data_IF_219179662199
#
_entry.id   IF_219179662199
#
_cell.length_a   1.000
_cell.length_b   1.000
_cell.length_c   1.000
_cell.angle_alpha   90.00
_cell.angle_beta   90.00
_cell.angle_gamma   90.00
#
_symmetry.space_group_name_H-M   'P 1'
#
loop_
_entity.id
_entity.type
_entity.pdbx_description
1 polymer ?
#
# COMPACT_ATOMS: atom_id res chain seq x y z
N UNK A 1 9.58 -13.15 49.83
CA UNK A 1 8.72 -11.99 49.79
C UNK A 1 7.93 -11.73 48.51
N UNK A 2 6.77 -11.99 48.03
CA UNK A 2 5.69 -12.01 47.47
C UNK A 2 5.45 -10.80 47.87
N UNK A 3 5.57 -9.72 46.29
CA UNK A 3 5.18 -8.57 45.98
C UNK A 3 4.06 -8.38 44.80
N UNK A 4 2.56 -8.63 45.36
CA UNK A 4 1.35 -7.94 44.75
C UNK A 4 1.44 -7.27 44.59
N UNK A 5 1.35 -6.84 42.67
CA UNK A 5 0.82 -5.35 42.49
C UNK A 5 -0.30 -4.86 42.28
N UNK A 6 -1.49 -3.96 42.96
CA UNK A 6 -2.24 -4.12 42.77
C UNK A 6 -2.63 -3.07 41.37
N UNK A 7 -2.98 -3.26 40.35
CA UNK A 7 -3.56 -2.55 39.10
C UNK A 7 -4.71 -1.45 39.43
N UNK A 8 -4.61 -0.41 39.80
CA UNK A 8 -5.09 0.29 39.72
C UNK A 8 -6.77 0.37 39.14
N UNK A 9 -8.12 0.45 40.24
CA UNK A 9 -9.05 0.46 39.42
C UNK A 9 -9.05 1.83 38.15
N UNK A 10 -9.69 1.39 37.07
CA UNK A 10 -10.11 1.97 36.36
C UNK A 10 -11.04 3.00 36.73
N UNK A 11 -11.28 4.29 36.46
CA UNK A 11 -12.28 5.10 37.04
C UNK A 11 -12.58 5.30 35.58
N UNK A 12 -14.33 4.81 35.42
CA UNK A 12 -15.17 4.74 34.49
C UNK A 12 -15.52 6.20 33.78
N UNK A 13 -14.48 7.11 33.73
CA UNK A 13 -14.98 8.44 32.89
C UNK A 13 -13.72 8.74 31.93
N UNK A 14 -12.61 8.12 31.56
CA UNK A 14 -11.55 8.04 31.09
C UNK A 14 -12.37 7.34 29.20
N UNK A 15 -12.29 8.53 28.45
CA UNK A 15 -12.40 8.31 27.18
C UNK A 15 -11.20 7.71 27.01
N UNK A 16 -11.41 6.16 26.17
CA UNK A 16 -10.46 5.35 26.06
C UNK A 16 -9.02 6.24 25.09
N UNK A 17 -7.93 6.42 25.19
CA UNK A 17 -6.81 7.55 25.37
C UNK A 17 -6.92 6.88 23.59
N UNK A 18 -6.73 7.62 22.43
CA UNK A 18 -6.83 7.73 21.20
C UNK A 18 -5.08 7.66 21.29
N UNK A 19 -4.62 6.01 21.37
CA UNK A 19 -3.38 6.14 20.64
C UNK A 19 -3.34 6.36 19.52
N UNK A 20 -1.78 7.50 19.88
CA UNK A 20 -1.18 7.99 18.44
C UNK A 20 -2.76 9.31 18.11
N UNK A 21 -2.98 10.04 18.71
CA UNK A 21 -4.12 10.72 18.63
C UNK A 21 -3.57 11.49 17.36
N UNK A 22 -2.82 12.49 17.12
CA UNK A 22 -2.66 13.68 16.28
C UNK A 22 -2.03 12.95 14.99
N UNK A 23 -1.55 11.74 14.71
CA UNK A 23 -1.37 10.39 13.57
C UNK A 23 -3.14 10.16 13.01
N UNK A 24 -3.86 9.43 14.18
CA UNK A 24 -5.57 8.97 14.29
C UNK A 24 -5.93 10.38 13.23
N UNK A 25 -6.03 12.01 14.14
CA UNK A 25 -6.56 13.10 13.44
C UNK A 25 -5.93 13.62 12.15
N UNK A 26 -4.58 12.93 11.98
CA UNK A 26 -4.12 13.67 10.36
C UNK A 26 -4.90 12.30 9.14
N UNK A 27 -4.89 11.33 9.70
CA UNK A 27 -5.12 9.96 8.96
C UNK A 27 -6.82 9.94 8.84
N UNK A 28 -7.70 10.19 9.53
CA UNK A 28 -9.00 10.81 9.51
C UNK A 28 -9.30 12.31 8.43
N UNK A 29 -8.54 13.29 8.15
CA UNK A 29 -8.64 14.36 7.81
C UNK A 29 -8.08 13.62 6.13
N UNK A 30 -7.12 13.02 5.73
CA UNK A 30 -6.71 12.43 4.81
C UNK A 30 -7.92 11.28 4.45
N UNK A 31 -8.18 10.98 4.73
CA UNK A 31 -9.16 9.84 4.65
C UNK A 31 -10.75 10.34 3.51
N UNK A 32 -11.14 11.48 4.72
CA UNK A 32 -12.32 12.38 4.19
C UNK A 32 -12.37 12.58 2.69
N UNK A 33 -10.94 13.64 2.54
CA UNK A 33 -10.45 13.86 1.48
C UNK A 33 -10.09 12.63 0.59
N UNK A 34 -9.35 11.99 0.49
CA UNK A 34 -8.83 11.16 -0.24
C UNK A 34 -9.95 10.08 -1.00
N UNK A 35 -11.01 9.34 0.04
CA UNK A 35 -12.32 8.72 -0.33
C UNK A 35 -13.04 9.38 -1.39
N UNK A 36 -13.45 10.39 -0.94
CA UNK A 36 -14.42 11.28 -1.81
C UNK A 36 -13.40 11.27 -3.07
N UNK A 37 -12.16 11.63 -3.42
CA UNK A 37 -11.78 12.14 -4.66
C UNK A 37 -11.20 10.29 -5.32
N UNK A 38 -11.29 9.41 -5.20
CA UNK A 38 -11.00 8.17 -5.14
C UNK A 38 -12.15 7.69 -5.86
N UNK A 39 -13.46 7.67 -5.14
CA UNK A 39 -14.55 7.12 -5.80
C UNK A 39 -15.11 8.09 -6.84
N UNK A 40 -14.74 9.21 -7.27
CA UNK A 40 -14.85 10.21 -8.28
C UNK A 40 -14.07 10.05 -9.12
N UNK A 41 -13.36 9.44 -9.58
CA UNK A 41 -12.47 9.13 -10.19
C UNK A 41 -12.01 7.59 -10.59
N UNK A 42 -13.21 6.67 -9.53
CA UNK A 42 -13.10 5.10 -9.91
C UNK A 42 -12.09 4.47 -9.56
N UNK A 43 -11.23 5.04 -8.63
CA UNK A 43 -9.75 4.36 -8.05
C UNK A 43 -9.98 3.71 -6.70
N UNK A 44 -9.14 2.71 -6.24
CA UNK A 44 -9.44 2.16 -5.20
C UNK A 44 -7.96 1.88 -4.34
N UNK A 45 -6.90 2.33 -5.08
CA UNK A 45 -5.69 2.14 -4.44
C UNK A 45 -4.96 3.64 -4.38
N UNK A 46 -4.51 3.88 -3.44
CA UNK A 46 -4.32 5.15 -3.14
C UNK A 46 -3.12 5.47 -1.69
N UNK A 47 -2.14 5.87 -1.70
CA UNK A 47 -1.66 6.54 -0.82
C UNK A 47 -2.82 7.43 0.31
N UNK A 48 -2.93 7.36 1.69
CA UNK A 48 -3.45 7.91 2.55
C UNK A 48 -2.41 8.22 3.61
N UNK A 49 -1.56 8.44 3.72
CA UNK A 49 -0.53 9.07 4.02
C UNK A 49 0.82 8.68 4.15
N UNK A 50 1.23 9.52 4.15
CA UNK A 50 3.32 9.90 3.74
C UNK A 50 3.90 10.27 4.18
N UNK A 51 4.42 9.83 5.69
CA UNK A 51 5.53 10.35 6.67
C UNK A 51 5.24 12.14 6.65
N UNK A 52 3.42 12.60 6.86
CA UNK A 52 3.20 13.50 7.44
C UNK A 52 3.25 14.34 8.67
N UNK A 53 3.78 13.62 9.60
CA UNK A 53 4.17 13.60 10.74
C UNK A 53 5.91 13.45 11.26
N UNK A 54 6.89 14.01 11.03
CA UNK A 54 8.43 13.93 11.64
C UNK A 54 8.43 12.23 12.64
N UNK A 55 7.36 12.11 13.58
CA UNK A 55 7.43 11.69 14.67
C UNK A 55 6.36 10.27 13.78
N UNK A 56 6.21 10.09 13.22
CA UNK A 56 5.44 8.69 12.08
C UNK A 56 5.80 8.63 10.74
N UNK A 57 6.97 8.09 10.90
CA UNK A 57 8.05 7.63 9.39
C UNK A 57 7.23 6.63 9.22
N UNK A 58 5.98 6.59 8.39
CA UNK A 58 5.40 5.38 8.00
C UNK A 58 4.66 6.07 6.81
N UNK A 59 4.82 5.17 4.98
CA UNK A 59 3.58 5.93 4.52
C UNK A 59 2.38 4.43 4.79
N UNK A 60 1.27 4.96 4.36
CA UNK A 60 -0.27 4.09 4.27
C UNK A 60 -0.83 3.68 3.03
N UNK A 61 -0.75 2.83 2.57
CA UNK A 61 -1.62 2.85 0.93
C UNK A 61 -2.61 2.04 1.26
N UNK A 62 -4.04 2.33 0.61
CA UNK A 62 -5.26 2.01 0.71
C UNK A 62 -5.36 0.70 -0.32
N UNK A 63 -5.80 -0.55 -0.25
CA UNK A 63 -5.86 -1.24 -1.80
C UNK A 63 -7.20 -2.10 -1.60
N UNK A 64 -8.53 -1.00 -2.08
CA UNK A 64 -10.12 -1.69 -1.53
C UNK A 64 -10.11 -2.07 -0.52
N UNK A 65 -10.44 -2.50 0.17
CA UNK A 65 -10.99 -2.54 1.90
C UNK A 65 -9.62 -3.03 2.45
N UNK A 66 -8.12 -3.44 2.10
CA UNK A 66 -7.02 -3.84 2.40
C UNK A 66 -6.01 -2.50 2.90
N UNK A 67 -5.05 -2.54 3.62
CA UNK A 67 -4.52 -0.99 3.57
C UNK A 67 -3.08 -1.99 3.85
N UNK A 68 -1.87 -1.06 3.52
CA UNK A 68 -0.76 -1.39 3.42
C UNK A 68 0.45 -0.28 4.42
N UNK A 69 0.65 -0.71 5.56
CA UNK A 69 1.69 0.30 6.35
C UNK A 69 3.29 0.03 6.12
N UNK A 70 4.08 0.92 5.41
CA UNK A 70 5.07 0.38 5.23
C UNK A 70 6.01 1.39 5.91
N UNK A 71 6.65 0.59 6.77
CA UNK A 71 7.83 1.31 7.77
C UNK A 71 9.15 1.77 7.05
N UNK A 72 9.29 3.31 7.41
CA UNK A 72 10.81 3.56 6.92
C UNK A 72 11.65 3.51 8.37
N UNK A 73 12.79 3.61 7.95
CA UNK A 73 13.53 2.98 8.74
C UNK A 73 13.57 4.72 9.45
N UNK A 74 13.92 4.45 11.02
CA UNK A 74 13.94 5.46 11.81
C UNK A 74 14.78 6.16 12.11
N UNK A 75 15.10 7.00 12.35
CA UNK A 75 16.36 7.94 12.43
C UNK A 75 17.43 7.16 13.72
N UNK A 76 18.59 7.18 13.22
CA UNK A 76 19.73 6.35 14.34
C UNK A 76 19.48 6.99 15.93
N UNK A 77 18.97 8.04 15.93
CA UNK A 77 18.52 9.17 17.33
C UNK A 77 17.72 8.41 17.98
N UNK A 78 16.71 7.76 17.54
CA UNK A 78 15.61 6.92 18.07
C UNK A 78 16.09 6.14 18.60
N UNK A 79 15.57 6.15 19.91
CA UNK A 79 14.91 4.17 20.85
C UNK A 79 14.73 3.45 20.21
N UNK A 80 15.09 2.58 19.95
CA UNK A 80 14.73 1.03 19.49
C UNK A 80 13.39 0.67 20.34
N UNK A 81 13.19 1.01 21.36
CA UNK A 81 11.65 0.39 22.02
C UNK A 81 11.09 1.41 21.93
N UNK A 82 11.13 2.80 21.69
CA UNK A 82 10.16 3.90 21.42
C UNK A 82 9.54 3.98 20.27
N UNK A 83 10.49 3.62 18.90
CA UNK A 83 10.07 3.39 17.38
C UNK A 83 9.56 2.09 17.45
N UNK A 84 9.13 0.70 17.53
CA UNK A 84 8.19 -0.15 18.61
C UNK A 84 7.22 -0.07 18.28
N UNK A 85 7.17 0.78 20.11
CA UNK A 85 6.10 1.10 20.43
C UNK A 85 4.98 2.16 19.50
N UNK A 86 5.87 2.76 19.11
CA UNK A 86 5.30 4.07 18.20
C UNK A 86 4.46 3.27 16.56
N UNK A 87 5.48 2.11 16.34
CA UNK A 87 4.70 1.21 15.42
C UNK A 87 3.41 0.63 15.54
N UNK A 88 3.40 0.21 16.79
CA UNK A 88 2.19 -0.22 17.51
C UNK A 88 1.06 0.88 17.71
N UNK A 89 0.92 1.82 18.03
CA UNK A 89 0.21 2.88 18.30
C UNK A 89 -0.16 2.99 16.80
N UNK A 90 0.88 3.35 15.76
CA UNK A 90 0.25 3.18 14.33
C UNK A 90 -0.70 2.48 13.84
N UNK A 91 -0.15 1.44 14.06
CA UNK A 91 -1.31 -0.22 13.44
C UNK A 91 -2.55 0.38 14.51
N UNK A 92 -2.70 0.22 15.81
CA UNK A 92 -3.79 0.13 16.20
C UNK A 92 -4.76 1.26 15.60
N UNK A 93 -3.69 2.72 15.89
CA UNK A 93 -4.94 3.82 15.05
C UNK A 93 -5.36 3.67 13.71
N UNK A 94 -4.29 3.23 12.82
CA UNK A 94 -5.20 3.04 11.02
C UNK A 94 -6.05 1.84 11.42
N UNK A 95 -6.19 0.90 12.06
CA UNK A 95 -7.35 -0.13 12.21
C UNK A 95 -8.34 0.70 12.47
N UNK A 96 -8.81 1.71 13.60
CA UNK A 96 -9.66 2.24 14.12
C UNK A 96 -10.13 3.29 13.49
N UNK A 97 -9.38 4.11 12.46
CA UNK A 97 -9.24 4.91 11.68
C UNK A 97 -10.14 4.16 10.29
N UNK A 98 -9.44 3.34 10.10
CA UNK A 98 -10.09 2.87 8.84
C UNK A 98 -11.57 1.95 8.48
N UNK A 99 -11.55 1.85 10.15
CA UNK A 99 -12.30 -0.02 10.55
C UNK A 99 -12.47 -1.13 9.83
N UNK A 100 -11.22 -1.32 9.68
CA UNK A 100 -10.62 -2.75 8.71
C UNK A 100 -10.53 -3.92 10.33
N UNK A 101 -10.62 -5.16 9.78
CA UNK A 101 -10.29 -6.11 10.62
C UNK A 101 -8.64 -6.46 10.22
N UNK A 102 -7.79 -6.98 11.50
CA UNK A 102 -6.42 -6.19 11.75
C UNK A 102 -5.95 -7.63 10.85
N UNK A 103 -6.59 -8.66 10.33
CA UNK A 103 -5.89 -9.86 8.84
C UNK A 103 -5.88 -8.83 7.64
N UNK A 104 -6.74 -7.55 7.24
CA UNK A 104 -6.55 -6.90 5.77
C UNK A 104 -6.05 -5.80 5.99
N UNK A 105 -4.80 -5.75 7.09
CA UNK A 105 -3.62 -4.88 7.43
C UNK A 105 -2.50 -5.51 7.21
N UNK A 106 -1.69 -5.39 6.77
CA UNK A 106 -0.31 -5.78 5.90
C UNK A 106 0.84 -4.74 6.55
N UNK A 107 1.86 -5.38 7.12
CA UNK A 107 3.26 -4.30 7.62
C UNK A 107 4.06 -5.11 6.80
N UNK A 108 4.68 -3.86 6.16
CA UNK A 108 5.98 -3.99 5.35
C UNK A 108 6.96 -3.12 6.19
N UNK A 109 8.36 -3.57 6.18
CA UNK A 109 9.13 -3.11 7.25
C UNK A 109 10.80 -3.12 5.85
N UNK A 110 11.05 -2.16 5.44
CA UNK A 110 12.15 -1.72 4.33
C UNK A 110 13.31 -1.88 5.28
N UNK A 111 13.64 -3.11 5.39
CA UNK A 111 15.18 -3.64 5.52
C UNK A 111 15.96 -2.86 4.12
N UNK A 112 16.93 -2.65 4.13
CA UNK A 112 18.20 -2.86 3.10
C UNK A 112 19.02 -3.74 2.59
N UNK A 113 17.93 -4.45 2.24
CA UNK A 113 18.69 -5.47 1.43
C UNK A 113 20.11 -5.36 0.52
N UNK A 114 21.31 -5.70 1.05
CA UNK A 114 22.29 -5.56 0.25
C UNK A 114 22.51 -7.03 -0.65
N UNK A 115 23.16 -6.60 -1.85
CA UNK A 115 23.62 -7.65 -3.11
C UNK A 115 22.56 -7.96 -4.20
N UNK A 116 22.85 -9.66 -4.67
CA UNK A 116 22.08 -9.95 -5.29
C UNK A 116 20.47 -10.64 -5.35
N UNK A 117 20.27 -10.27 -3.92
CA UNK A 117 18.60 -10.47 -2.92
C UNK A 117 17.98 -9.59 -3.89
N UNK A 118 17.94 -8.90 -4.49
CA UNK A 118 16.65 -7.26 -4.79
C UNK A 118 15.95 -8.16 -5.67
N UNK A 119 14.52 -8.68 -5.39
CA UNK A 119 13.90 -9.50 -5.73
C UNK A 119 13.57 -10.87 -5.14
N UNK A 120 13.53 -11.14 -3.97
CA UNK A 120 13.09 -12.42 -3.59
C UNK A 120 11.71 -12.26 -2.87
N UNK A 121 11.25 -13.17 -3.30
CA UNK A 121 9.76 -13.49 -2.86
C UNK A 121 9.64 -13.57 -1.26
N UNK A 122 9.04 -12.59 -0.49
CA UNK A 122 9.24 -12.75 0.98
C UNK A 122 7.99 -13.90 1.64
N UNK A 123 7.05 -14.02 1.29
CA UNK A 123 5.85 -15.46 2.00
C UNK A 123 5.51 -15.93 0.24
N UNK A 124 4.92 -17.24 0.61
CA UNK A 124 4.80 -18.06 -0.17
C UNK A 124 2.99 -18.01 -0.36
N UNK A 125 2.20 -16.93 0.28
CA UNK A 125 0.70 -16.90 0.42
C UNK A 125 -0.17 -17.13 -1.27
N UNK A 126 0.74 -16.60 -2.31
CA UNK A 126 -0.21 -16.72 -3.36
C UNK A 126 -1.11 -16.17 -3.74
N UNK A 127 -1.74 -15.33 -2.65
CA UNK A 127 -2.68 -14.12 -2.26
C UNK A 127 -2.80 -13.10 -3.98
N UNK A 128 -3.60 -13.05 -4.01
CA UNK A 128 -3.44 -11.76 -5.38
C UNK A 128 -5.14 -11.23 -5.14
N UNK A 129 -4.98 -9.90 -4.94
CA UNK A 129 -6.41 -8.84 -4.75
C UNK A 129 -6.40 -8.06 -6.21
N UNK A 130 -7.53 -8.35 -6.73
CA UNK A 130 -7.88 -7.49 -7.96
C UNK A 130 -8.26 -5.91 -7.33
N UNK A 131 -8.00 -4.99 -7.90
CA UNK A 131 -8.08 -3.55 -7.49
C UNK A 131 -8.77 -3.18 -8.82
N UNK A 132 -9.08 -1.86 -8.51
CA UNK A 132 -9.69 -1.03 -10.01
C UNK A 132 -9.02 0.49 -9.59
N UNK A 133 -8.52 1.06 -10.97
CA UNK A 133 -7.88 2.26 -11.34
C UNK A 133 -8.28 2.83 -12.46
N UNK A 134 -9.11 3.76 -12.28
CA UNK A 134 -9.82 4.28 -13.18
C UNK A 134 -10.89 3.04 -14.09
N UNK A 135 -10.65 2.96 -15.56
CA UNK A 135 -11.40 1.82 -16.28
C UNK A 135 -10.48 0.10 -16.64
N UNK A 136 -9.15 0.65 -15.37
CA UNK A 136 -8.28 -0.77 -15.80
C UNK A 136 -8.84 -1.99 -14.33
N UNK A 137 -8.73 -2.89 -14.44
CA UNK A 137 -8.45 -3.76 -13.15
C UNK A 137 -7.31 -4.64 -13.38
N UNK A 138 -6.73 -4.43 -11.92
CA UNK A 138 -5.54 -4.62 -12.29
C UNK A 138 -5.28 -5.77 -10.56
N UNK A 139 -3.82 -6.83 -11.13
CA UNK A 139 -4.02 -7.62 -9.51
C UNK A 139 -2.82 -7.18 -8.73
N UNK A 140 -2.98 -7.19 -7.89
CA UNK A 140 -1.70 -6.64 -6.74
C UNK A 140 -1.95 -8.00 -5.78
N UNK A 141 -0.52 -8.14 -5.11
CA UNK A 141 0.24 -8.72 -4.30
C UNK A 141 0.76 -7.92 -3.03
N UNK A 142 0.20 -7.84 -2.15
CA UNK A 142 -0.02 -7.07 -0.39
C UNK A 142 1.52 -7.87 0.04
N UNK A 143 1.65 -9.22 0.27
CA UNK A 143 2.32 -10.08 0.96
C UNK A 143 3.81 -10.86 0.50
N UNK A 144 4.06 -10.89 -0.77
CA UNK A 144 4.59 -12.01 -1.49
C UNK A 144 6.38 -11.17 -1.80
N UNK A 145 5.75 -10.07 -1.76
CA UNK A 145 7.00 -9.21 -2.46
C UNK A 145 7.05 -7.74 -1.76
N UNK A 146 8.65 -6.59 -1.93
CA UNK A 146 9.05 -5.84 -1.42
C UNK A 146 7.78 -4.80 -2.05
N UNK A 147 7.45 -4.75 -3.25
CA UNK A 147 6.13 -3.82 -3.80
C UNK A 147 5.23 -4.72 -4.52
N UNK A 148 4.01 -3.86 -4.66
CA UNK A 148 2.51 -4.32 -4.42
C UNK A 148 2.19 -4.96 -5.73
N UNK A 149 3.00 -5.05 -6.94
CA UNK A 149 2.43 -4.86 -8.24
C UNK A 149 1.99 -4.00 -8.99
N UNK A 150 2.02 -2.89 -8.32
CA UNK A 150 1.23 -1.34 -8.72
C UNK A 150 1.83 -0.09 -8.01
N UNK A 151 2.82 0.39 -9.21
CA UNK A 151 3.10 1.83 -8.59
C UNK A 151 2.28 2.72 -7.88
N UNK A 152 2.00 3.37 -7.43
CA UNK A 152 0.25 4.22 -7.14
C UNK A 152 0.59 5.44 -7.26
N UNK A 153 2.30 6.09 -7.69
CA UNK A 153 2.47 7.00 -8.06
C UNK A 153 2.34 7.69 -9.50
N UNK A 154 2.56 6.37 -10.22
CA UNK A 154 2.52 6.91 -11.91
C UNK A 154 0.65 6.32 -12.20
N UNK A 155 -0.14 6.86 -11.60
CA UNK A 155 -1.93 6.41 -12.02
C UNK A 155 -1.74 7.39 -13.32
N UNK A 156 -1.60 8.97 -12.94
CA UNK A 156 -1.61 9.85 -13.85
C UNK A 156 -1.07 9.57 -15.39
N UNK A 157 0.58 8.86 -15.03
CA UNK A 157 1.03 8.65 -16.77
C UNK A 157 0.34 7.36 -17.18
N UNK A 158 -0.06 6.44 -16.33
CA UNK A 158 -1.01 5.42 -17.28
C UNK A 158 -2.23 5.81 -17.75
N UNK A 159 -2.69 6.63 -17.11
CA UNK A 159 -3.91 7.21 -17.58
C UNK A 159 -3.98 7.72 -19.06
N UNK A 160 -2.70 8.85 -18.71
CA UNK A 160 -2.25 9.54 -20.16
C UNK A 160 -1.91 8.72 -21.27
N UNK A 161 -1.27 7.64 -20.87
CA UNK A 161 -0.95 6.23 -22.02
C UNK A 161 -1.81 6.00 -22.75
N UNK A 162 -2.99 5.45 -21.75
CA UNK A 162 -3.86 4.66 -22.12
C UNK A 162 -4.51 5.94 -23.31
N UNK A 163 -5.05 7.05 -22.83
CA UNK A 163 -5.82 8.57 -23.69
C UNK A 163 -4.74 8.87 -24.89
N UNK A 164 -3.45 8.38 -25.13
CA UNK A 164 -2.64 8.38 -26.17
C UNK A 164 -2.42 7.24 -26.75
N UNK A 165 -3.26 6.31 -26.32
CA UNK A 165 -2.56 4.69 -27.24
C UNK A 165 -3.58 4.71 -28.67
N UNK A 166 -4.55 4.96 -29.04
CA UNK A 166 -5.98 5.06 -29.61
C UNK A 166 -5.21 4.42 -31.10
N UNK A 167 -5.54 3.45 -31.58
CA UNK A 167 -5.09 2.56 -33.13
C UNK A 167 -2.92 2.76 -33.24
N UNK A 168 -2.32 3.22 -32.00
CA UNK A 168 -1.07 2.95 -32.16
C UNK A 168 -0.45 1.25 -31.56
N UNK A 169 0.84 1.03 -32.24
CA UNK A 169 1.46 0.10 -31.55
C UNK A 169 2.43 0.61 -30.51
N UNK A 170 2.29 -0.04 -29.57
CA UNK A 170 2.46 0.30 -28.07
C UNK A 170 4.06 -0.38 -27.54
N UNK A 171 4.74 -0.31 -26.89
CA UNK A 171 6.15 -0.70 -26.60
C UNK A 171 6.47 -0.51 -25.08
N UNK A 172 6.62 -1.10 -24.35
CA UNK A 172 6.30 -0.89 -22.80
C UNK A 172 7.52 -1.61 -22.38
N UNK A 173 8.83 -1.61 -22.41
CA UNK A 173 9.95 -1.67 -21.72
C UNK A 173 10.05 -1.45 -20.02
N UNK A 174 10.52 -2.18 -19.44
CA UNK A 174 10.62 -2.52 -17.96
C UNK A 174 9.30 -2.37 -17.13
N UNK A 175 8.42 -3.16 -17.90
CA UNK A 175 7.16 -2.87 -17.64
C UNK A 175 6.49 -3.79 -16.17
N UNK A 176 7.17 -4.17 -15.59
CA UNK A 176 7.16 -4.95 -14.17
C UNK A 176 5.60 -5.65 -14.45
N UNK A 177 4.57 -5.37 -13.78
CA UNK A 177 3.43 -6.12 -14.20
C UNK A 177 2.70 -5.89 -14.91
N UNK A 178 2.64 -4.70 -16.10
CA UNK A 178 2.04 -4.81 -17.28
C UNK A 178 1.24 -3.34 -16.96
N UNK A 179 1.05 -2.97 -16.10
CA UNK A 179 0.11 -2.02 -16.01
C UNK A 179 -0.13 -1.04 -16.83
N UNK A 180 0.68 -0.09 -17.32
CA UNK A 180 1.05 0.38 -18.49
C UNK A 180 0.34 -0.28 -19.83
N UNK A 181 0.50 -1.13 -20.01
CA UNK A 181 0.02 -1.83 -21.13
C UNK A 181 -1.61 -2.27 -21.52
N UNK A 182 -1.87 -3.08 -20.07
CA UNK A 182 -3.01 -2.65 -19.36
C UNK A 182 -4.35 -1.35 -19.88
N UNK A 183 -3.68 -0.20 -19.46
CA UNK A 183 -4.58 0.66 -20.08
C UNK A 183 -4.45 1.26 -21.24
N UNK A 184 -2.89 0.98 -22.06
CA UNK A 184 -2.47 1.51 -23.04
C UNK A 184 -3.77 0.53 -24.81
N UNK A 185 -3.88 -1.01 -23.90
CA UNK A 185 -4.80 -1.76 -23.89
C UNK A 185 -6.52 -1.00 -24.19
N UNK A 186 -6.60 -1.07 -23.33
CA UNK A 186 -7.77 -0.31 -23.11
C UNK A 186 -8.26 1.33 -23.75
N UNK A 187 -6.89 1.92 -23.81
CA UNK A 187 -6.93 3.23 -24.57
C UNK A 187 -7.12 2.79 -26.09
N UNK A 188 -7.32 1.43 -26.68
CA UNK A 188 -7.34 1.06 -28.00
C UNK A 188 -6.11 1.15 -28.54
N UNK A 189 -4.97 0.74 -28.16
CA UNK A 189 -3.93 0.37 -28.89
C UNK A 189 -3.82 -0.73 -29.95
N UNK A 190 -3.39 -0.85 -30.95
CA UNK A 190 -3.65 -1.84 -32.28
C UNK A 190 -2.59 -3.25 -31.56
N UNK A 191 -1.73 -2.60 -31.04
CA UNK A 191 -0.88 -3.58 -30.39
C UNK A 191 -0.05 -3.49 -29.19
N UNK A 192 0.36 -4.31 -28.29
CA UNK A 192 0.65 -4.02 -27.10
C UNK A 192 2.37 -5.26 -26.85
N UNK A 193 3.39 -4.19 -26.86
CA UNK A 193 4.91 -5.34 -26.80
C UNK A 193 5.05 -4.91 -25.46
N UNK A 194 5.20 -5.75 -24.23
CA UNK A 194 5.39 -5.70 -22.88
C UNK A 194 6.48 -6.51 -22.61
N UNK A 195 8.08 -5.76 -22.47
CA UNK A 195 9.18 -6.30 -22.02
C UNK A 195 9.56 -6.09 -20.64
N UNK A 196 10.00 -7.19 -19.90
CA UNK A 196 10.94 -7.27 -18.96
C UNK A 196 11.65 -8.12 -18.51
N UNK A 197 12.82 -8.30 -17.58
CA UNK A 197 13.47 -8.81 -17.35
C UNK A 197 13.20 -9.81 -16.28
N UNK A 198 12.65 -9.57 -15.45
CA UNK A 198 12.29 -10.27 -14.40
C UNK A 198 11.10 -11.77 -15.07
N UNK A 199 11.88 -12.80 -14.31
CA UNK A 199 10.37 -13.90 -14.42
C UNK A 199 8.98 -13.50 -13.96
N UNK A 200 8.07 -13.89 -15.24
CA UNK A 200 6.65 -12.94 -14.12
C UNK A 200 6.61 -13.48 -13.10
N UNK A 201 6.64 -12.27 -12.20
CA UNK A 201 5.69 -12.70 -10.64
C UNK A 201 4.24 -13.42 -10.71
N UNK A 202 3.82 -13.32 -12.01
CA UNK A 202 2.64 -13.84 -11.85
C UNK A 202 2.85 -15.51 -12.88
N UNK A 203 2.66 -16.53 -12.12
CA UNK A 203 2.50 -17.83 -12.51
C UNK A 203 1.23 -18.55 -12.73
N UNK A 204 0.73 -17.70 -13.74
CA UNK A 204 -0.68 -17.88 -13.96
C UNK A 204 -1.48 -17.28 -15.22
N UNK A 205 -1.69 -17.85 -16.18
CA UNK A 205 -2.32 -17.16 -17.50
C UNK A 205 -3.02 -16.05 -17.81
N UNK A 206 -2.66 -14.98 -16.74
CA UNK A 206 -3.31 -13.39 -16.96
C UNK A 206 -2.53 -12.83 -16.66
N UNK A 207 -1.82 -12.06 -17.95
CA UNK A 207 -1.59 -10.93 -17.81
C UNK A 207 -2.81 -10.35 -18.89
N UNK A 208 -3.39 -9.37 -18.64
CA UNK A 208 -4.65 -8.45 -19.41
C UNK A 208 -5.89 -9.41 -18.93
N UNK A 209 -6.38 -8.70 -17.54
CA UNK A 209 -7.51 -8.26 -17.88
C UNK A 209 -8.00 -7.16 -18.63
N UNK A 210 -8.69 -7.04 -19.54
CA UNK A 210 -10.01 -6.43 -21.07
C UNK A 210 -10.61 -5.85 -19.97
#
# INVERSE_FOLDING_TARGET
>A
MQKNYHIAETTADSKPATVAEDYANRLRKNLKKLEKWARQEGIECYRLYDADLPEYNVAVDRYGDWAVIQEYAPPKTVDAQKARQRLFDIIAATLSVLGIPPNKLVLKTRERQKGKNQYQKMSEKGEFLEVSEYNARLWVNLTDYLDTGLFLDHRIARRMLGEMSKGKDFLNLFSYTGSASVHAGLGGARSTTTVDMSAPIWSGPNVICV
#
